data_IF_575382633398
#
_entry.id   IF_575382633398
#
_cell.length_a   1.000
_cell.length_b   1.000
_cell.length_c   1.000
_cell.angle_alpha   90.00
_cell.angle_beta   90.00
_cell.angle_gamma   90.00
#
_symmetry.space_group_name_H-M   'P 1'
#
loop_
_entity.id
_entity.type
_entity.pdbx_description
1 polymer ?
#
# COMPACT_ATOMS: atom_id res chain seq x y z
N UNK A 1 10.27 -2.16 -25.08
CA UNK A 1 9.23 -2.23 -24.52
C UNK A 1 9.03 -1.04 -23.28
N UNK A 2 8.70 -0.91 -23.38
CA UNK A 2 8.03 0.53 -22.49
C UNK A 2 8.60 0.89 -21.08
N UNK A 3 10.01 0.59 -20.76
CA UNK A 3 10.78 0.76 -19.35
C UNK A 3 9.97 1.58 -18.25
N UNK A 4 9.32 3.22 -18.41
CA UNK A 4 8.95 3.20 -17.72
C UNK A 4 7.75 3.20 -16.98
N UNK A 5 6.53 2.69 -17.83
CA UNK A 5 5.57 1.51 -17.34
C UNK A 5 5.19 0.82 -16.93
N UNK A 6 7.23 0.00 -17.15
CA UNK A 6 6.85 -1.16 -16.39
C UNK A 6 7.39 -1.31 -14.84
N UNK A 7 8.46 -0.03 -14.63
CA UNK A 7 8.81 0.42 -13.30
C UNK A 7 7.31 0.78 -12.66
N UNK A 8 6.74 1.58 -13.07
CA UNK A 8 5.37 2.40 -12.31
C UNK A 8 4.53 0.63 -11.66
N UNK A 9 4.09 -0.27 -12.91
CA UNK A 9 3.41 -1.17 -12.29
C UNK A 9 4.31 -1.93 -11.56
N UNK A 10 4.95 -2.03 -11.79
CA UNK A 10 5.89 -3.18 -10.41
C UNK A 10 5.65 -2.42 -9.08
N UNK A 11 6.37 -0.93 -8.69
CA UNK A 11 6.00 -0.31 -7.66
C UNK A 11 4.83 -0.73 -7.08
N UNK A 12 3.25 -0.39 -7.73
CA UNK A 12 1.97 -1.29 -7.76
C UNK A 12 1.98 -2.88 -6.80
N UNK A 13 2.52 -3.19 -7.44
CA UNK A 13 2.94 -4.78 -7.39
C UNK A 13 3.32 -4.93 -5.80
N UNK A 14 5.00 -4.34 -5.39
CA UNK A 14 5.25 -4.41 -4.43
C UNK A 14 4.55 -3.63 -3.07
N UNK A 15 3.47 -2.71 -3.53
CA UNK A 15 2.61 -1.92 -2.49
C UNK A 15 1.34 -3.01 -1.90
N UNK A 16 1.17 -3.89 -2.89
CA UNK A 16 0.41 -4.90 -2.45
C UNK A 16 1.21 -6.02 -1.80
N UNK A 17 1.78 -6.33 -1.89
CA UNK A 17 2.84 -7.03 -1.31
C UNK A 17 3.19 -6.52 0.17
N UNK A 18 3.55 -5.37 0.51
CA UNK A 18 3.47 -4.55 1.94
C UNK A 18 2.30 -4.92 2.54
N UNK A 19 0.88 -4.21 1.84
CA UNK A 19 0.14 -4.51 2.41
C UNK A 19 -0.57 -5.67 2.81
N UNK A 20 0.05 -6.34 2.21
CA UNK A 20 -0.44 -8.24 2.46
C UNK A 20 0.10 -8.56 3.80
N UNK A 21 1.74 -8.29 3.89
CA UNK A 21 2.48 -8.36 4.80
C UNK A 21 1.81 -7.65 6.60
N UNK A 22 1.57 -6.38 6.08
CA UNK A 22 0.75 -5.72 7.43
C UNK A 22 -0.08 -6.77 7.69
N UNK A 23 -0.81 -6.78 7.11
CA UNK A 23 -2.86 -6.46 7.21
C UNK A 23 -3.26 -8.12 7.22
N UNK A 24 -3.79 -9.42 7.71
CA UNK A 24 -3.92 -10.78 7.13
C UNK A 24 -4.83 -10.65 6.72
N UNK A 25 -5.97 -9.62 6.99
CA UNK A 25 -7.11 -10.05 6.46
C UNK A 25 -7.34 -9.68 5.03
N UNK A 26 -6.54 -8.59 4.46
CA UNK A 26 -6.26 -8.27 3.29
C UNK A 26 -5.96 -9.59 2.33
N UNK A 27 -5.25 -10.80 3.25
CA UNK A 27 -5.31 -11.99 2.13
C UNK A 27 -6.12 -13.03 2.30
N UNK A 28 -6.95 -13.07 3.89
CA UNK A 28 -8.09 -13.80 4.30
C UNK A 28 -9.34 -13.79 3.21
N UNK A 29 -9.12 -15.01 1.79
CA UNK A 29 -9.54 -15.26 1.05
C UNK A 29 -11.44 -15.81 0.83
N UNK A 30 -11.23 -16.28 2.50
CA UNK A 30 -12.71 -16.49 2.91
C UNK A 30 -13.33 -15.73 3.59
N UNK A 31 -13.41 -14.46 3.95
CA UNK A 31 -13.76 -13.80 4.34
C UNK A 31 -14.12 -12.50 3.25
N UNK A 32 -13.30 -12.26 2.38
CA UNK A 32 -13.20 -11.24 1.37
C UNK A 32 -13.82 -11.93 0.06
N UNK A 33 -15.24 -12.06 0.18
CA UNK A 33 -16.39 -12.08 -0.72
C UNK A 33 -17.45 -10.61 -1.66
N UNK A 34 -16.57 -10.71 -3.01
CA UNK A 34 -17.43 -9.44 -3.68
C UNK A 34 -18.99 -9.60 -3.43
N UNK A 35 -19.59 -8.61 -3.35
CA UNK A 35 -20.93 -8.54 -2.89
C UNK A 35 -21.69 -9.80 -1.65
N UNK A 36 -21.01 -9.71 -0.99
CA UNK A 36 -21.26 -10.60 0.75
C UNK A 36 -20.28 -9.43 1.62
N UNK A 37 -18.87 -9.05 1.14
CA UNK A 37 -18.30 -8.15 2.06
C UNK A 37 -18.04 -7.05 1.88
N UNK A 38 -17.91 -5.99 2.25
CA UNK A 38 -17.01 -4.78 1.64
C UNK A 38 -16.26 -4.82 1.88
N UNK A 39 -15.68 -6.01 0.59
CA UNK A 39 -14.08 -5.53 0.15
C UNK A 39 -12.97 -4.61 -0.16
N UNK A 40 -13.76 -3.64 -0.80
CA UNK A 40 -13.35 -2.46 -1.22
C UNK A 40 -12.96 -1.23 -0.47
N UNK A 41 -13.76 -1.74 0.90
CA UNK A 41 -13.38 -0.46 2.35
C UNK A 41 -12.70 -0.97 2.68
N UNK A 42 -12.19 -2.53 3.24
CA UNK A 42 -10.98 -2.64 3.89
C UNK A 42 -9.66 -2.96 3.10
N UNK A 43 -9.98 -3.02 1.63
CA UNK A 43 -8.22 -2.28 0.65
C UNK A 43 -8.40 -0.83 1.02
N UNK A 44 -9.34 -0.26 1.10
CA UNK A 44 -8.75 1.26 1.04
C UNK A 44 -8.26 1.51 2.40
N UNK A 45 -8.99 0.76 3.49
CA UNK A 45 -8.47 0.93 4.79
C UNK A 45 -6.92 0.72 4.98
N UNK A 46 -6.59 -0.45 4.49
CA UNK A 46 -5.49 -1.13 4.79
C UNK A 46 -4.50 -1.03 3.79
N UNK A 47 -5.03 -0.16 2.49
CA UNK A 47 -3.59 0.91 2.10
C UNK A 47 -3.72 2.12 2.24
N UNK A 48 -4.37 2.61 3.33
CA UNK A 48 -4.33 4.30 4.30
C UNK A 48 -3.55 3.81 5.02
N UNK A 49 -3.67 2.70 5.88
CA UNK A 49 -2.93 1.94 6.72
C UNK A 49 -1.58 2.01 6.65
N UNK A 50 -0.76 1.32 5.58
CA UNK A 50 -0.21 0.93 4.89
C UNK A 50 0.88 2.62 4.33
N UNK A 51 0.12 3.60 4.02
CA UNK A 51 0.97 5.02 3.88
C UNK A 51 1.17 5.44 4.78
N UNK A 52 0.24 5.46 5.78
CA UNK A 52 0.80 5.67 7.35
C UNK A 52 1.84 5.35 7.92
N UNK A 53 1.74 3.81 7.78
CA UNK A 53 3.12 3.11 7.94
C UNK A 53 4.25 3.31 7.38
N UNK A 54 4.48 3.23 6.26
CA UNK A 54 5.73 3.63 5.29
C UNK A 54 5.97 5.45 5.34
N UNK A 55 5.02 6.23 6.20
CA UNK A 55 5.33 7.86 6.55
C UNK A 55 6.33 7.85 8.03
N UNK A 56 5.87 6.82 8.83
CA UNK A 56 5.78 6.62 10.33
C UNK A 56 7.67 6.03 10.54
N UNK A 57 7.78 4.88 9.25
CA UNK A 57 8.91 4.24 9.22
C UNK A 57 9.64 5.07 8.42
N UNK A 58 9.51 6.37 8.11
CA UNK A 58 9.99 7.24 6.62
C UNK A 58 10.78 6.83 5.95
N UNK A 59 9.70 5.46 5.18
CA UNK A 59 10.38 4.49 3.80
C UNK A 59 9.83 3.06 3.83
N UNK A 60 9.81 2.66 2.65
CA UNK A 60 10.14 1.31 2.78
C UNK A 60 10.78 1.00 0.79
N UNK A 61 10.96 -0.06 0.95
CA UNK A 61 11.95 -0.74 -0.36
C UNK A 61 11.64 0.22 -1.41
N UNK A 62 10.10 0.15 -1.91
CA UNK A 62 9.47 1.43 -2.97
C UNK A 62 10.11 2.44 -2.89
N UNK A 63 9.90 3.12 -1.32
CA UNK A 63 10.47 4.92 -1.48
C UNK A 63 12.05 4.67 -2.08
N UNK A 64 12.90 3.72 -1.53
CA UNK A 64 14.48 3.65 -1.65
C UNK A 64 14.49 3.08 -3.27
N UNK A 65 13.74 3.00 -3.89
CA UNK A 65 13.80 2.44 -5.28
C UNK A 65 13.69 3.41 -6.44
N UNK A 66 12.63 4.57 -5.86
CA UNK A 66 12.69 5.46 -6.60
C UNK A 66 13.34 6.80 -6.34
N UNK A 67 14.00 6.78 -4.85
CA UNK A 67 14.99 7.80 -4.03
C UNK A 67 14.41 8.76 -4.03
N UNK A 68 12.77 8.35 -3.54
CA UNK A 68 11.78 9.03 -2.76
C UNK A 68 11.21 9.23 -1.43
N UNK A 69 11.56 10.27 -0.69
CA UNK A 69 11.05 10.10 0.65
C UNK A 69 9.83 10.46 0.95
N UNK A 70 9.18 9.99 1.75
CA UNK A 70 7.47 9.50 1.96
C UNK A 70 7.93 10.97 3.02
N UNK A 71 6.52 11.96 2.81
CA UNK A 71 5.98 12.64 3.46
C UNK A 71 6.05 11.97 5.03
N UNK A 72 6.22 13.08 5.78
CA UNK A 72 5.71 12.71 7.98
C UNK A 72 4.26 12.51 7.76
N UNK A 73 3.83 11.76 9.14
CA UNK A 73 2.74 11.24 9.10
C UNK A 73 1.76 12.07 9.27
N UNK A 74 2.25 13.71 9.81
CA UNK A 74 1.34 14.65 10.04
C UNK A 74 1.32 15.23 8.88
N UNK A 75 1.92 15.57 7.96
CA UNK A 75 1.96 16.17 6.77
C UNK A 75 0.79 15.55 5.58
N UNK A 76 1.22 13.67 5.89
CA UNK A 76 0.23 12.62 5.32
C UNK A 76 -1.41 12.87 5.82
N UNK A 77 -1.04 12.76 6.60
CA UNK A 77 -3.09 13.13 7.22
C UNK A 77 -3.23 14.29 7.49
N UNK A 78 -2.69 15.42 7.10
CA UNK A 78 -3.12 17.05 6.69
C UNK A 78 -3.46 17.51 8.29
N UNK A 79 -2.62 16.81 9.55
CA UNK A 79 -3.00 17.09 10.84
C UNK A 79 -2.17 17.68 11.39
#
# INVERSE_FOLDING_TARGET
FNKEMSAVRTSVEWNFKVMKSLWAYVDFKKGLKVRLNPVGKFVRVAMLLTNCHTCYYEGNQISSYFEFKPPSLQEYLEL
#
